data_IF_689688196253
#
_entry.id   IF_689688196253
#
_cell.length_a   1.000
_cell.length_b   1.000
_cell.length_c   1.000
_cell.angle_alpha   90.00
_cell.angle_beta   90.00
_cell.angle_gamma   90.00
#
_symmetry.space_group_name_H-M   'P 1'
#
loop_
_entity.id
_entity.type
_entity.pdbx_description
1 polymer ?
#
# COMPACT_ATOMS: atom_id res chain seq x y z
N UNK A 1 -17.59 11.12 -2.10
CA UNK A 1 -17.24 10.16 -3.56
C UNK A 1 -16.59 9.08 -2.86
N UNK A 2 -16.67 7.83 -3.38
CA UNK A 2 -16.25 6.74 -3.18
C UNK A 2 -15.48 5.28 -3.64
N UNK A 3 -14.90 4.75 -3.87
CA UNK A 3 -14.75 3.29 -4.35
C UNK A 3 -15.56 2.50 -3.85
N UNK A 4 -15.80 1.55 -5.20
CA UNK A 4 -16.58 0.27 -4.72
C UNK A 4 -15.73 -0.95 -5.46
N UNK A 5 -15.37 -2.00 -3.93
CA UNK A 5 -14.57 -3.16 -4.49
C UNK A 5 -15.97 -4.10 -4.47
N UNK A 6 -15.78 -5.35 -5.01
CA UNK A 6 -16.83 -6.41 -5.11
C UNK A 6 -17.47 -6.71 -3.83
N UNK A 7 -16.82 -6.50 -2.57
CA UNK A 7 -17.54 -7.40 -1.47
C UNK A 7 -17.79 -5.91 -0.57
N UNK A 8 -17.05 -4.85 -0.95
CA UNK A 8 -17.40 -3.81 0.38
C UNK A 8 -17.19 -2.47 -0.48
N UNK A 9 -17.80 -1.27 -0.17
CA UNK A 9 -17.60 -0.05 -0.49
C UNK A 9 -16.69 1.02 0.75
N UNK A 10 -16.13 1.84 0.34
CA UNK A 10 -15.53 2.74 1.41
C UNK A 10 -15.39 4.03 0.77
N UNK A 11 -15.89 4.82 1.58
CA UNK A 11 -15.50 6.56 1.15
C UNK A 11 -14.07 7.39 1.57
N UNK A 12 -13.77 7.83 0.40
CA UNK A 12 -12.26 8.64 0.40
C UNK A 12 -12.43 9.90 0.40
N UNK A 13 -13.01 10.68 0.39
CA UNK A 13 -13.50 12.07 0.51
C UNK A 13 -12.60 12.56 1.70
N UNK A 14 -12.28 12.51 2.71
CA UNK A 14 -11.65 12.86 4.01
C UNK A 14 -10.09 12.37 3.86
N UNK A 15 -9.72 11.37 3.26
CA UNK A 15 -8.11 11.39 2.82
C UNK A 15 -7.59 12.28 1.79
N UNK A 16 -6.16 12.36 2.32
CA UNK A 16 -5.26 13.27 1.40
C UNK A 16 -5.24 12.68 0.20
N UNK A 17 -4.95 11.71 0.45
CA UNK A 17 -5.00 10.37 -1.30
C UNK A 17 -6.44 9.50 -1.60
N UNK A 18 -6.73 9.45 -2.47
CA UNK A 18 -7.83 8.83 -2.29
C UNK A 18 -7.49 7.54 -3.29
N UNK A 19 -8.40 6.69 -3.02
CA UNK A 19 -7.77 4.89 -3.33
C UNK A 19 -7.28 5.25 -4.64
N UNK A 20 -5.91 4.45 -4.75
CA UNK A 20 -5.26 4.42 -5.81
C UNK A 20 -5.34 3.08 -6.65
N UNK A 21 -4.87 2.64 -8.10
CA UNK A 21 -4.44 1.40 -8.65
C UNK A 21 -3.53 0.67 -7.60
N UNK A 22 -2.36 1.74 -6.97
CA UNK A 22 -0.90 1.00 -6.40
C UNK A 22 -1.18 0.34 -5.12
N UNK A 23 -2.78 0.99 -3.77
CA UNK A 23 -3.25 0.11 -3.15
C UNK A 23 -3.42 -0.86 -3.61
N UNK A 24 -4.76 -1.03 -4.17
CA UNK A 24 -5.08 -2.24 -4.99
C UNK A 24 -4.59 -3.43 -5.36
N UNK A 25 -2.91 -3.20 -6.06
CA UNK A 25 -2.21 -3.62 -6.79
C UNK A 25 -1.00 -4.33 -5.23
N UNK A 26 -1.03 -3.20 -4.55
CA UNK A 26 -0.17 -3.77 -3.11
C UNK A 26 -1.17 -5.20 -2.58
N UNK A 27 -2.54 -4.48 -2.03
CA UNK A 27 -3.50 -5.07 -1.48
C UNK A 27 -3.76 -6.68 -2.06
N UNK A 28 -3.66 -6.30 -3.57
CA UNK A 28 -3.75 -7.88 -4.07
C UNK A 28 -3.24 -9.14 -4.18
N UNK A 29 -1.31 -8.31 -4.45
CA UNK A 29 -0.22 -8.47 -4.72
C UNK A 29 0.29 -9.46 -3.08
N UNK A 30 0.51 -8.80 -2.04
CA UNK A 30 0.98 -9.11 -0.62
C UNK A 30 0.39 -10.44 -0.63
N UNK A 31 1.98 -11.23 -0.19
CA UNK A 31 1.38 -12.65 0.31
C UNK A 31 1.23 -12.72 1.65
N UNK A 32 0.07 -13.63 2.21
CA UNK A 32 -0.22 -12.76 3.48
C UNK A 32 0.05 -15.17 4.44
N UNK A 33 0.96 -15.58 4.07
CA UNK A 33 1.43 -16.86 4.35
C UNK A 33 2.30 -16.47 5.78
N UNK A 34 1.59 -17.27 6.63
CA UNK A 34 1.60 -17.16 8.36
C UNK A 34 1.28 -15.49 9.11
N UNK A 35 0.91 -15.02 8.30
CA UNK A 35 0.34 -14.25 8.95
C UNK A 35 -1.00 -13.61 9.26
N UNK A 36 -1.21 -13.45 11.20
CA UNK A 36 -1.86 -13.69 11.49
C UNK A 36 -2.39 -12.37 12.15
N UNK A 37 -1.45 -12.08 13.03
CA UNK A 37 -1.72 -10.01 13.17
C UNK A 37 -1.11 -9.45 12.02
N UNK A 38 -1.37 -8.43 11.98
CA UNK A 38 -1.18 -7.63 10.14
C UNK A 38 -1.36 -6.09 10.30
N UNK A 39 -0.43 -5.32 9.65
CA UNK A 39 -0.71 -3.78 9.99
C UNK A 39 -0.66 -3.26 8.77
N UNK A 40 -1.66 -2.03 8.45
CA UNK A 40 -1.18 -1.20 7.19
C UNK A 40 -1.10 0.03 8.15
N UNK A 41 0.01 0.33 7.51
CA UNK A 41 0.71 1.70 7.92
C UNK A 41 0.16 2.89 7.04
N UNK A 42 -0.19 4.10 7.87
CA UNK A 42 -0.74 4.94 7.08
C UNK A 42 -1.96 4.68 6.10
N UNK A 43 -2.77 3.92 6.66
CA UNK A 43 -4.36 3.31 5.87
C UNK A 43 -5.20 4.32 4.96
N UNK A 44 -5.00 5.34 5.78
CA UNK A 44 -6.05 6.63 4.58
C UNK A 44 -6.95 5.96 5.01
N UNK A 45 -8.01 6.09 4.28
CA UNK A 45 -9.58 5.15 3.95
C UNK A 45 -9.52 3.64 4.37
N UNK A 46 -8.44 3.21 4.94
CA UNK A 46 -8.41 2.09 4.95
C UNK A 46 -8.91 0.91 4.16
N UNK A 47 -8.17 0.97 2.47
CA UNK A 47 -8.39 0.53 1.53
C UNK A 47 -7.44 -0.99 2.03
N UNK A 48 -6.07 -0.93 1.99
CA UNK A 48 -5.43 -2.09 2.20
C UNK A 48 -5.55 -2.70 3.58
N UNK A 49 -6.38 -2.20 4.36
CA UNK A 49 -6.67 -3.29 5.41
C UNK A 49 -7.91 -3.93 5.55
N UNK A 50 -8.93 -3.23 4.93
CA UNK A 50 -10.05 -4.13 4.40
C UNK A 50 -9.76 -5.19 3.08
N UNK A 51 -8.78 -5.18 2.24
CA UNK A 51 -8.05 -5.72 1.06
C UNK A 51 -7.60 -7.15 2.09
N UNK A 52 -6.73 -6.73 3.25
CA UNK A 52 -6.14 -7.44 4.09
C UNK A 52 -7.19 -8.35 4.96
N UNK A 53 -8.41 -8.28 5.07
CA UNK A 53 -9.59 -8.43 6.08
C UNK A 53 -10.05 -9.34 5.21
N UNK A 54 -10.47 -9.26 3.50
CA UNK A 54 -11.19 -9.66 2.30
C UNK A 54 -10.41 -11.23 2.16
N UNK A 55 -9.12 -11.37 2.65
CA UNK A 55 -8.36 -12.71 1.89
C UNK A 55 -7.41 -13.05 3.02
N UNK A 56 -7.65 -13.00 3.98
CA UNK A 56 -7.09 -13.28 5.47
C UNK A 56 -8.34 -14.57 6.12
N UNK A 57 -7.54 -15.27 6.94
CA UNK A 57 -8.20 -16.10 8.06
C UNK A 57 -9.35 -15.26 8.80
N UNK A 58 -10.73 -16.16 9.06
CA UNK A 58 -11.23 -15.31 10.37
C UNK A 58 -10.73 -15.11 11.38
N UNK A 59 -9.98 -15.53 11.96
CA UNK A 59 -9.06 -15.28 13.33
C UNK A 59 -7.96 -14.47 12.88
N UNK A 60 -8.00 -13.68 12.00
CA UNK A 60 -6.75 -12.87 11.69
C UNK A 60 -7.01 -11.94 12.15
N UNK A 61 -6.33 -11.01 12.52
CA UNK A 61 -6.54 -9.70 13.22
C UNK A 61 -5.72 -8.51 12.27
N UNK A 62 -6.61 -7.28 12.28
CA UNK A 62 -5.41 -6.17 11.10
C UNK A 62 -5.52 -4.58 11.97
N UNK A 63 -4.21 -3.99 12.23
CA UNK A 63 -4.17 -2.70 12.78
C UNK A 63 -3.94 -1.59 11.53
N UNK A 64 -5.19 -0.68 11.13
CA UNK A 64 -4.99 0.30 10.62
C UNK A 64 -4.55 1.29 10.88
N UNK A 65 -3.62 2.10 10.97
CA UNK A 65 -3.27 2.86 11.43
C UNK A 65 -2.67 4.56 10.52
N UNK A 66 -3.45 5.47 11.37
CA UNK A 66 -3.60 6.57 10.74
C UNK A 66 -3.18 7.79 11.81
N UNK A 67 -2.43 8.60 11.06
CA UNK A 67 -1.99 9.58 11.76
C UNK A 67 -2.73 10.87 11.69
N UNK A 68 -3.58 11.30 10.76
CA UNK A 68 -4.66 12.20 10.13
C UNK A 68 -6.00 11.56 10.88
N UNK A 69 -6.70 12.93 11.30
CA UNK A 69 -7.76 12.48 12.78
C UNK A 69 -8.77 12.07 11.36
N UNK A 70 -9.35 12.93 10.79
CA UNK A 70 -10.03 13.14 9.52
C UNK A 70 -10.21 12.08 8.54
N UNK A 71 -9.04 11.02 8.03
CA UNK A 71 -8.70 9.78 7.39
C UNK A 71 -8.96 8.82 8.75
N UNK A 72 -8.31 9.14 9.34
CA UNK A 72 -8.76 7.97 10.48
C UNK A 72 -10.51 7.49 11.25
N UNK A 73 -10.98 8.95 11.08
CA UNK A 73 -12.59 8.45 11.51
C UNK A 73 -13.32 7.64 10.35
N UNK A 74 -12.76 8.54 9.29
CA UNK A 74 -13.32 7.83 7.72
C UNK A 74 -13.02 6.58 7.31
N UNK A 75 -12.10 6.01 7.93
CA UNK A 75 -11.37 4.52 7.92
C UNK A 75 -12.40 3.95 8.89
N UNK A 76 -12.44 4.22 10.15
CA UNK A 76 -13.43 3.57 10.91
C UNK A 76 -14.83 2.86 10.28
N UNK A 77 -15.10 4.25 10.02
CA UNK A 77 -16.53 4.09 9.43
C UNK A 77 -17.18 3.23 8.18
N UNK A 78 -15.55 3.23 7.14
CA UNK A 78 -15.69 2.21 6.74
C UNK A 78 -15.46 0.92 6.68
N UNK A 79 -14.67 0.46 8.12
CA UNK A 79 -14.09 -0.77 8.66
C UNK A 79 -15.84 -1.09 9.07
N UNK A 80 -16.78 -0.48 9.93
CA UNK A 80 -17.80 -0.49 10.46
C UNK A 80 -18.83 -0.76 9.81
N UNK A 81 -18.48 -0.46 8.60
CA UNK A 81 -19.94 -0.42 7.40
C UNK A 81 -19.36 -1.71 6.55
N UNK A 82 -18.07 -2.51 6.63
CA UNK A 82 -18.02 -3.55 5.65
C UNK A 82 -18.04 -5.11 6.44
N UNK A 83 -18.01 -6.13 5.59
CA UNK A 83 -18.39 -7.53 6.12
C UNK A 83 -17.45 -8.09 7.34
N UNK A 84 -15.94 -7.17 7.21
CA UNK A 84 -15.02 -7.37 8.47
C UNK A 84 -15.08 -6.32 9.44
N UNK A 85 -16.04 -5.83 10.26
CA UNK A 85 -15.66 -4.57 11.40
C UNK A 85 -14.88 -5.60 13.02
N UNK A 86 -15.20 -7.17 13.01
CA UNK A 86 -14.03 -7.63 14.05
C UNK A 86 -12.86 -7.94 13.34
N UNK A 87 -12.65 -8.17 12.40
CA UNK A 87 -10.87 -7.84 12.28
C UNK A 87 -10.37 -6.86 11.90
N UNK A 88 -10.73 -5.52 11.76
CA UNK A 88 -10.01 -4.87 11.33
C UNK A 88 -9.94 -3.56 12.85
N UNK A 89 -9.35 -3.13 13.18
CA UNK A 89 -9.62 -2.17 14.45
C UNK A 89 -8.48 -0.62 14.07
N UNK A 90 -8.98 0.38 13.47
CA UNK A 90 -8.05 1.57 13.32
C UNK A 90 -7.69 1.97 14.81
N UNK A 91 -6.50 2.50 14.71
CA UNK A 91 -5.50 3.36 15.36
C UNK A 91 -5.33 4.77 14.61
N UNK A 92 -5.89 5.74 15.33
CA UNK A 92 -5.31 6.68 15.45
C UNK A 92 -3.85 7.31 16.67
N UNK A 93 -2.73 7.25 15.26
CA UNK A 93 -1.34 7.39 15.93
C UNK A 93 -0.56 7.09 14.92
N UNK A 94 0.63 8.08 15.14
CA UNK A 94 1.56 8.30 14.09
C UNK A 94 2.39 7.20 14.24
N UNK A 95 3.04 6.46 13.09
CA UNK A 95 3.93 5.36 13.36
C UNK A 95 5.63 5.48 13.52
N UNK A 96 5.54 6.77 13.98
CA UNK A 96 6.45 7.10 15.20
C UNK A 96 6.63 6.54 16.31
N UNK A 97 5.60 6.81 17.06
CA UNK A 97 5.12 6.61 18.12
C UNK A 97 5.86 5.22 18.93
N UNK A 98 6.46 5.52 19.87
CA UNK A 98 6.49 4.03 20.67
C UNK A 98 5.69 3.62 21.15
N UNK A 99 5.41 1.89 21.39
CA UNK A 99 4.53 1.22 21.78
C UNK A 99 3.35 0.75 20.76
N UNK A 100 4.32 0.27 19.62
CA UNK A 100 2.76 -0.02 18.67
C UNK A 100 3.64 -1.60 18.90
N UNK A 101 2.64 -2.32 19.03
CA UNK A 101 2.67 -4.06 19.04
C UNK A 101 3.69 -4.62 18.00
N UNK A 102 3.97 -5.59 18.00
CA UNK A 102 4.40 -6.20 17.26
C UNK A 102 4.11 -7.46 16.04
N UNK A 103 4.14 -7.23 14.48
CA UNK A 103 2.86 -7.40 13.74
C UNK A 103 3.73 -8.90 12.64
N UNK A 104 2.81 -9.60 12.38
CA UNK A 104 3.76 -10.53 11.53
C UNK A 104 3.52 -9.93 9.88
N UNK A 105 2.82 -8.87 9.21
CA UNK A 105 3.28 -8.28 8.55
C UNK A 105 2.81 -7.08 9.14
N UNK A 106 3.79 -6.29 8.08
CA UNK A 106 3.40 -4.76 7.99
C UNK A 106 3.76 -4.18 6.56
N UNK A 107 2.52 -3.88 6.15
CA UNK A 107 2.80 -3.06 5.09
C UNK A 107 1.86 -1.89 4.82
N UNK A 108 2.64 -1.18 3.42
CA UNK A 108 1.99 0.29 3.15
C UNK A 108 1.70 0.66 1.70
N UNK A 109 1.29 1.52 1.55
CA UNK A 109 1.35 2.33 0.29
C UNK A 109 1.84 3.98 1.02
N UNK A 110 3.08 4.43 1.41
CA UNK A 110 2.93 5.81 2.06
C UNK A 110 3.23 6.77 0.46
N UNK A 111 2.93 7.64 1.49
CA UNK A 111 2.85 9.41 0.50
C UNK A 111 4.03 9.68 -0.41
N UNK A 112 3.96 9.20 -1.19
CA UNK A 112 4.97 10.08 -2.39
C UNK A 112 4.68 11.30 -2.94
N UNK A 113 5.93 12.43 -2.35
CA UNK A 113 6.04 13.11 -2.97
C UNK A 113 7.31 13.94 -3.91
N UNK A 114 7.25 14.08 -5.38
CA UNK A 114 7.96 14.42 -5.96
C UNK A 114 9.14 15.40 -5.70
N UNK A 115 10.51 15.28 -5.39
CA UNK A 115 11.35 16.12 -4.62
C UNK A 115 11.61 17.51 -5.32
N UNK A 116 10.68 17.69 -6.76
CA UNK A 116 10.28 18.73 -7.83
C UNK A 116 9.64 19.35 -7.54
N UNK A 117 8.54 19.50 -6.66
CA UNK A 117 8.07 20.34 -6.84
C UNK A 117 7.56 21.66 -5.34
N UNK A 118 8.61 22.48 -5.54
CA UNK A 118 8.83 23.39 -4.80
C UNK A 118 8.01 24.70 -6.05
N UNK A 119 6.60 24.53 -5.51
CA UNK A 119 5.41 25.68 -6.04
C UNK A 119 5.49 26.68 -5.02
N UNK A 120 4.85 27.76 -5.50
CA UNK A 120 5.46 28.81 -5.00
C UNK A 120 4.36 28.95 -3.50
N UNK A 121 3.75 28.11 -3.40
CA UNK A 121 2.95 28.30 -1.70
C UNK A 121 3.70 27.80 -0.92
N UNK A 122 5.07 28.12 -0.83
CA UNK A 122 6.59 27.40 -0.42
C UNK A 122 6.39 27.77 1.47
N UNK A 123 5.97 28.16 2.45
CA UNK A 123 5.83 28.35 3.53
C UNK A 123 4.76 27.18 3.98
N UNK A 124 3.77 27.17 3.62
CA UNK A 124 2.82 25.76 4.11
C UNK A 124 3.23 24.49 3.27
N UNK A 125 4.04 24.79 2.11
CA UNK A 125 4.49 23.60 1.84
C UNK A 125 5.66 22.79 2.64
N UNK A 126 6.75 23.92 2.83
CA UNK A 126 7.82 23.69 3.91
C UNK A 126 7.40 22.91 5.15
N UNK A 127 6.50 23.65 5.52
CA UNK A 127 5.66 22.98 7.33
C UNK A 127 5.61 21.15 6.71
N UNK A 128 4.59 21.28 6.13
CA UNK A 128 4.00 19.90 5.38
C UNK A 128 5.70 18.88 5.21
N UNK A 129 6.94 19.31 4.80
CA UNK A 129 7.66 18.64 4.30
C UNK A 129 8.48 18.63 5.46
N UNK A 130 8.65 19.45 6.25
CA UNK A 130 9.45 19.28 7.46
C UNK A 130 9.16 17.75 8.53
N UNK A 131 7.42 17.32 8.42
CA UNK A 131 6.64 16.16 9.11
C UNK A 131 7.01 15.08 8.70
N UNK A 132 7.16 14.81 7.19
CA UNK A 132 7.02 13.90 6.40
C UNK A 132 8.13 13.57 6.13
N UNK A 133 7.98 11.70 7.02
CA UNK A 133 9.09 10.81 6.46
C UNK A 133 9.81 10.32 5.15
N UNK A 134 11.03 9.84 5.30
CA UNK A 134 11.13 9.78 3.53
C UNK A 134 10.85 8.30 3.48
N UNK A 135 11.34 7.72 2.97
CA UNK A 135 10.79 5.80 2.45
C UNK A 135 12.06 5.18 3.14
N UNK A 136 13.08 5.61 3.81
CA UNK A 136 14.00 4.72 4.45
C UNK A 136 13.60 5.23 5.61
N UNK A 137 13.39 6.22 6.10
CA UNK A 137 12.48 6.40 7.37
C UNK A 137 11.35 5.92 7.83
N UNK A 138 10.57 5.72 6.80
CA UNK A 138 9.28 4.84 6.71
C UNK A 138 9.50 3.25 6.90
N UNK A 139 10.47 2.80 6.06
CA UNK A 139 10.98 1.88 6.03
C UNK A 139 11.36 1.26 7.52
N UNK A 140 11.68 1.63 8.32
CA UNK A 140 12.54 2.06 9.44
C UNK A 140 11.50 1.78 10.10
N UNK A 141 10.16 2.95 10.30
CA UNK A 141 9.37 2.56 11.32
C UNK A 141 8.52 1.04 11.11
N UNK A 142 8.29 0.50 9.84
CA UNK A 142 8.03 -0.44 9.56
C UNK A 142 8.90 -1.98 10.39
N UNK A 143 9.75 -1.78 9.85
CA UNK A 143 10.74 -2.63 10.13
C UNK A 143 10.95 -2.71 12.13
N UNK A 144 10.63 -1.98 12.54
CA UNK A 144 10.86 -1.65 14.10
C UNK A 144 9.63 -2.02 14.75
N UNK A 145 8.25 -2.32 13.86
CA UNK A 145 7.10 -2.75 14.41
C UNK A 145 6.54 -4.12 13.79
N UNK A 146 7.60 -4.93 13.20
CA UNK A 146 7.67 -6.24 12.85
C UNK A 146 7.95 -7.26 13.44
N UNK A 147 7.69 -8.42 13.86
CA UNK A 147 8.35 -9.51 14.22
C UNK A 147 9.58 -10.08 14.03
N UNK A 148 10.63 -10.55 14.60
CA UNK A 148 11.64 -10.93 14.00
C UNK A 148 11.39 -11.79 13.18
N UNK A 149 10.56 -12.88 13.09
CA UNK A 149 10.16 -13.56 11.98
C UNK A 149 9.00 -12.92 10.68
N UNK A 150 8.55 -11.81 10.61
CA UNK A 150 7.85 -11.64 10.29
C UNK A 150 8.52 -10.31 8.92
N UNK A 151 6.98 -10.14 8.18
CA UNK A 151 7.50 -9.60 6.56
C UNK A 151 6.79 -7.97 6.34
N UNK A 152 7.80 -7.68 5.50
CA UNK A 152 7.19 -6.54 5.10
C UNK A 152 6.75 -5.83 4.15
N UNK A 153 5.46 -5.12 3.75
CA UNK A 153 5.12 -4.94 2.39
C UNK A 153 4.83 -3.49 2.03
N UNK A 154 6.11 -2.77 0.56
CA UNK A 154 5.80 -1.86 0.07
C UNK A 154 4.67 -1.53 -1.11
N UNK A 155 4.40 -0.86 -1.62
CA UNK A 155 4.50 -0.41 -2.73
C UNK A 155 5.47 1.05 -3.31
N UNK A 156 6.69 1.07 -4.28
CA UNK A 156 7.45 1.83 -4.32
C UNK A 156 7.89 2.51 -5.63
N UNK A 157 7.47 3.58 -5.66
CA UNK A 157 8.22 4.24 -7.07
C UNK A 157 9.29 3.68 -7.35
N UNK A 158 9.65 3.41 -8.70
CA UNK A 158 10.36 2.63 -9.52
C UNK A 158 11.79 3.61 -9.13
N UNK A 159 11.87 4.91 -9.44
CA UNK A 159 13.13 5.96 -9.32
C UNK A 159 13.42 5.88 -7.47
N UNK A 160 12.81 5.41 -6.96
CA UNK A 160 13.22 5.12 -5.34
C UNK A 160 13.58 4.08 -4.80
N UNK A 161 13.54 2.79 -5.92
CA UNK A 161 13.54 1.21 -5.46
C UNK A 161 15.34 1.26 -5.38
N UNK A 162 15.96 1.63 -5.93
CA UNK A 162 17.53 1.49 -5.75
C UNK A 162 18.13 1.86 -4.36
N UNK A 163 17.77 3.10 -3.82
CA UNK A 163 17.70 3.43 -2.85
C UNK A 163 17.54 2.66 -1.31
N UNK A 164 15.92 2.37 -1.46
CA UNK A 164 15.49 1.63 -0.90
C UNK A 164 15.75 0.41 -0.51
N UNK A 165 16.47 -0.39 -1.47
CA UNK A 165 16.48 -1.92 -1.57
C UNK A 165 17.74 -1.86 -0.67
N UNK A 166 18.59 -0.95 -1.46
CA UNK A 166 20.11 -0.79 -0.82
C UNK A 166 19.95 -0.66 1.25
N UNK A 167 18.85 0.35 1.50
CA UNK A 167 18.93 0.84 2.80
C UNK A 167 18.28 -0.41 3.42
N UNK A 168 17.28 -1.75 2.74
CA UNK A 168 16.70 -2.06 3.59
C UNK A 168 17.71 -3.64 3.48
N UNK A 169 19.08 -3.72 2.48
CA UNK A 169 19.79 -4.65 2.98
C UNK A 169 21.23 -4.00 4.45
N UNK A 170 21.27 -2.94 4.22
CA UNK A 170 21.61 -2.65 5.36
C UNK A 170 21.50 -2.88 6.51
N UNK A 171 20.04 -2.38 6.34
CA UNK A 171 19.32 -3.01 7.87
C UNK A 171 18.75 -4.63 8.33
N UNK A 172 19.77 -5.26 7.23
CA UNK A 172 19.45 -7.03 7.82
C UNK A 172 17.64 -7.37 7.04
N UNK A 173 17.75 -6.67 6.29
CA UNK A 173 16.30 -7.19 5.39
C UNK A 173 16.33 -7.65 3.87
N UNK A 174 15.85 -8.66 3.21
CA UNK A 174 15.86 -9.27 2.42
C UNK A 174 14.71 -9.86 1.35
N UNK A 175 15.17 -9.31 0.04
CA UNK A 175 13.83 -9.38 -0.59
C UNK A 175 13.43 -10.67 -0.90
N UNK A 176 12.00 -10.87 -0.41
CA UNK A 176 11.28 -11.94 -0.55
C UNK A 176 10.89 -12.18 -1.97
N UNK A 177 10.17 -11.22 -2.33
CA UNK A 177 9.40 -10.96 -3.55
C UNK A 177 9.52 -9.82 -4.21
N UNK A 178 9.50 -9.52 -5.54
CA UNK A 178 9.50 -8.21 -6.04
C UNK A 178 8.52 -7.72 -7.43
N UNK A 179 7.63 -7.48 -7.64
CA UNK A 179 6.97 -7.32 -9.01
C UNK A 179 7.63 -5.98 -9.39
N UNK A 180 7.57 -5.84 -10.71
CA UNK A 180 7.87 -4.86 -11.53
C UNK A 180 6.86 -4.40 -11.88
N UNK A 181 5.91 -3.16 -11.86
CA UNK A 181 4.92 -2.69 -12.43
C UNK A 181 5.07 -1.71 -13.84
N UNK A 182 4.24 -2.06 -14.63
CA UNK A 182 4.27 -1.35 -16.01
C UNK A 182 2.73 -0.72 -16.47
N UNK A 183 2.91 0.66 -17.01
CA UNK A 183 1.53 0.87 -17.44
C UNK A 183 1.22 -0.10 -18.80
N UNK A 184 2.10 -0.20 -19.66
CA UNK A 184 2.24 -0.70 -20.91
C UNK A 184 3.45 -1.26 -21.34
N UNK A 185 3.69 -2.26 -21.78
CA UNK A 185 4.70 -3.65 -22.40
C UNK A 185 6.27 -2.73 -23.14
N UNK A 186 6.20 -1.44 -23.39
CA UNK A 186 7.17 -0.66 -23.44
C UNK A 186 7.50 -0.12 -23.08
N UNK A 187 6.92 0.43 -21.73
CA UNK A 187 7.72 1.71 -21.06
C UNK A 187 8.25 1.35 -20.18
N UNK A 188 8.81 1.84 -19.21
CA UNK A 188 9.70 1.61 -17.82
C UNK A 188 8.77 1.22 -16.74
N UNK A 189 9.10 0.78 -15.79
CA UNK A 189 8.40 0.13 -14.60
C UNK A 189 8.30 1.64 -13.92
N UNK A 190 7.19 2.24 -13.55
CA UNK A 190 6.84 3.00 -12.71
C UNK A 190 6.63 2.45 -11.27
N UNK A 191 6.21 1.44 -11.02
CA UNK A 191 6.14 1.42 -9.47
C UNK A 191 6.98 -0.08 -9.48
N UNK A 192 7.51 -0.61 -7.81
CA UNK A 192 7.89 -2.04 -7.91
C UNK A 192 7.04 -2.58 -6.50
N UNK A 193 6.43 -3.46 -6.40
CA UNK A 193 5.25 -4.11 -5.72
C UNK A 193 7.10 -5.16 -4.77
N UNK A 194 6.89 -4.75 -3.39
CA UNK A 194 7.96 -5.36 -2.87
C UNK A 194 7.59 -6.04 -1.42
N UNK A 195 8.39 -7.11 -0.84
CA UNK A 195 7.77 -8.02 0.06
C UNK A 195 9.20 -8.84 0.54
N UNK A 196 9.51 -7.73 1.99
CA UNK A 196 11.18 -8.28 2.34
C UNK A 196 10.84 -9.19 3.66
N UNK A 197 11.78 -9.83 4.32
CA UNK A 197 11.65 -10.66 5.73
C UNK A 197 13.61 -10.64 5.73
N UNK A 198 13.83 -11.35 6.99
CA UNK A 198 14.86 -11.37 8.07
C UNK A 198 15.84 -12.67 7.39
N UNK A 199 15.46 -13.90 6.95
CA UNK A 199 16.01 -14.46 6.50
C UNK A 199 16.34 -14.28 5.11
N UNK A 200 17.42 -14.64 4.61
CA UNK A 200 17.89 -14.88 3.29
C UNK A 200 17.41 -15.69 2.08
N UNK A 201 16.63 -15.85 1.17
CA UNK A 201 16.01 -16.35 0.37
C UNK A 201 16.47 -16.17 -1.10
N UNK A 202 16.16 -16.85 -2.26
CA UNK A 202 16.09 -16.44 -3.52
C UNK A 202 14.82 -15.85 -3.50
N UNK A 203 14.64 -14.54 -4.61
CA UNK A 203 13.88 -13.51 -4.95
C UNK A 203 13.15 -14.10 -5.66
N UNK A 204 11.58 -14.13 -5.16
CA UNK A 204 10.81 -14.36 -6.50
C UNK A 204 10.73 -13.00 -7.40
N UNK A 205 10.97 -12.84 -8.46
CA UNK A 205 10.67 -11.61 -9.32
C UNK A 205 9.78 -11.82 -10.86
N UNK A 206 9.02 -10.76 -10.02
CA UNK A 206 7.69 -10.64 -11.52
C UNK A 206 7.57 -9.54 -12.32
N UNK A 207 6.93 -9.36 -13.16
CA UNK A 207 6.86 -8.37 -13.93
C UNK A 207 4.90 -8.40 -13.69
N UNK A 208 4.50 -7.30 -13.81
CA UNK A 208 3.00 -6.98 -14.48
C UNK A 208 2.63 -6.18 -15.14
N UNK A 209 1.97 -6.14 -16.26
CA UNK A 209 1.94 -4.81 -17.15
C UNK A 209 0.11 -4.62 -16.75
N UNK A 210 0.12 -3.90 -16.81
CA UNK A 210 -1.55 -2.63 -16.55
C UNK A 210 -2.24 -2.83 -17.51
N UNK A 211 -1.78 -2.77 -18.87
CA UNK A 211 -2.70 -2.40 -20.08
C UNK A 211 -2.03 -2.87 -21.45
N UNK A 212 -2.34 -3.68 -22.41
CA UNK A 212 -2.17 -3.87 -23.50
C UNK A 212 -3.42 -3.34 -24.55
N UNK A 213 -2.71 -2.66 -25.81
CA UNK A 213 -4.16 -2.48 -26.55
C UNK A 213 -5.43 -1.84 -25.89
N UNK A 214 -5.08 -0.87 -25.19
CA UNK A 214 -5.96 0.07 -24.38
C UNK A 214 -7.11 -1.16 -23.82
N UNK A 215 -6.76 -2.50 -22.92
CA UNK A 215 -7.45 -2.98 -22.04
C UNK A 215 -6.71 -3.69 -21.12
N UNK A 216 -7.45 -3.74 -20.02
CA UNK A 216 -6.10 -4.18 -18.54
C UNK A 216 -5.78 -5.71 -19.24
N UNK A 217 -4.51 -6.31 -18.65
CA UNK A 217 -4.18 -7.58 -19.23
C UNK A 217 -4.68 -8.74 -18.61
N UNK A 218 -4.67 -9.61 -19.04
CA UNK A 218 -4.98 -10.89 -18.10
C UNK A 218 -4.44 -11.07 -16.67
N UNK A 219 -3.06 -11.01 -16.69
CA UNK A 219 -2.56 -10.89 -15.45
C UNK A 219 -3.01 -9.86 -14.20
N UNK A 220 -3.53 -8.73 -15.11
CA UNK A 220 -3.90 -7.85 -13.88
C UNK A 220 -5.47 -7.93 -13.58
N UNK A 221 -6.17 -8.09 -14.74
CA UNK A 221 -7.26 -8.94 -14.20
C UNK A 221 -7.31 -10.09 -13.42
N UNK A 222 -6.64 -11.02 -13.55
CA UNK A 222 -6.10 -12.06 -12.88
C UNK A 222 -5.83 -11.81 -11.28
N UNK A 223 -5.02 -10.98 -10.60
CA UNK A 223 -4.62 -10.41 -9.37
C UNK A 223 -5.66 -9.31 -8.82
N UNK A 224 -6.57 -8.93 -9.85
CA UNK A 224 -6.97 -7.55 -8.61
C UNK A 224 -8.91 -8.26 -9.16
N UNK A 225 -9.10 -9.23 -9.68
CA UNK A 225 -10.36 -9.37 -9.91
C UNK A 225 -11.12 -9.68 -8.26
N UNK A 226 -10.75 -10.53 -7.36
CA UNK A 226 -11.37 -10.65 -6.60
C UNK A 226 -12.11 -8.59 -6.47
N UNK A 227 -11.12 -7.89 -6.47
CA UNK A 227 -11.33 -6.51 -6.06
C UNK A 227 -12.40 -5.71 -7.17
N UNK A 228 -11.96 -5.57 -7.85
CA UNK A 228 -12.55 -4.96 -9.43
C UNK A 228 -14.14 -5.65 -9.11
N UNK A 229 -15.21 -4.25 -9.49
CA UNK A 229 -16.14 -5.09 -10.32
C UNK A 229 -16.18 -5.58 -11.92
N UNK A 230 -16.56 -6.55 -11.91
CA UNK A 230 -16.69 -7.41 -12.66
C UNK A 230 -16.92 -6.72 -14.34
N UNK A 231 -17.66 -5.34 -14.29
CA UNK A 231 -17.93 -4.41 -15.38
C UNK A 231 -16.81 -3.67 -15.79
N UNK A 232 -16.16 -2.89 -14.50
CA UNK A 232 -15.25 -2.24 -14.41
C UNK A 232 -13.62 -2.53 -15.30
N UNK A 233 -13.65 -4.14 -14.93
CA UNK A 233 -12.23 -4.91 -15.61
C UNK A 233 -12.24 -5.19 -17.12
N UNK A 234 -13.56 -4.86 -17.45
CA UNK A 234 -13.51 -4.71 -18.57
C UNK A 234 -14.07 -3.49 -19.72
N UNK A 235 -13.99 -2.34 -18.44
CA UNK A 235 -14.38 -1.39 -19.06
C UNK A 235 -13.04 -0.39 -19.59
N UNK A 236 -12.92 0.66 -20.27
CA UNK A 236 -11.81 1.01 -20.83
C UNK A 236 -11.21 1.72 -19.81
N UNK A 237 -9.72 1.43 -19.11
CA UNK A 237 -9.22 1.99 -18.24
C UNK A 237 -9.19 3.25 -17.81
N UNK A 238 -9.25 3.42 -16.31
CA UNK A 238 -9.95 4.56 -15.94
C UNK A 238 -7.81 4.76 -16.02
N UNK A 239 -7.34 6.30 -16.39
CA UNK A 239 -5.85 6.76 -16.57
C UNK A 239 -5.11 6.41 -15.18
N UNK A 240 -4.77 5.63 -15.07
CA UNK A 240 -3.56 5.28 -13.79
C UNK A 240 -2.83 6.58 -13.10
N UNK A 241 -2.50 7.44 -14.02
CA UNK A 241 -2.11 8.99 -13.53
C UNK A 241 -3.13 9.84 -14.50
N UNK A 242 -3.28 10.85 -14.23
CA UNK A 242 -3.36 12.08 -14.85
C UNK A 242 -2.16 12.63 -15.65
N UNK A 243 -1.51 12.88 -16.72
CA UNK A 243 -0.68 13.04 -17.15
C UNK A 243 -1.08 14.95 -16.99
N UNK A 244 -0.17 15.70 -15.94
CA UNK A 244 -0.24 16.89 -15.25
C UNK A 244 0.90 17.54 -16.29
N UNK A 245 0.03 18.12 -16.99
CA UNK A 245 1.11 19.04 -18.38
C UNK A 245 1.86 20.12 -17.26
#
# INVERSE_FOLDING_TARGET
>A
MGFQCQQFYLKDDRCAMKVSTDSLLLGAWVSLEGSKLMADFGCGCGILALMLAQRSPAESRIRAIERDQAAAQQAAENVAASPWPEKVQMVHQDIRSSGLESFDLVLSNPPYFPQSLASADSQRALARQGDQLSLPAWFDCMAAATKPAGQLAMVVPASQWQALQRHSQQQGWFLARCCRVTTVAHKAAKLVLAQWQRETIATEQQQLVIQQHGRYTDQFRQLTGAFYLAGAVNAVPIPVYPERN
#
